data_IF_341765693628
#
_entry.id   IF_341765693628
#
_cell.length_a   1.000
_cell.length_b   1.000
_cell.length_c   1.000
_cell.angle_alpha   90.00
_cell.angle_beta   90.00
_cell.angle_gamma   90.00
#
_symmetry.space_group_name_H-M   'P 1'
#
loop_
_entity.id
_entity.type
_entity.pdbx_description
1 polymer ?
#
# COMPACT_ATOMS: atom_id res chain seq x y z
N UNK A 1 -6.93 29.83 -21.01
CA UNK A 1 -7.05 28.43 -20.14
C UNK A 1 -7.07 28.70 -18.42
N UNK A 2 -8.11 27.90 -17.83
CA UNK A 2 -7.73 28.17 -16.50
C UNK A 2 -7.07 26.87 -15.82
N UNK A 3 -5.68 26.88 -15.55
CA UNK A 3 -4.95 26.19 -14.64
C UNK A 3 -5.53 25.24 -13.83
N UNK A 4 -6.07 24.16 -13.80
CA UNK A 4 -6.60 23.14 -13.30
C UNK A 4 -5.58 22.77 -12.21
N UNK A 5 -5.28 23.12 -10.78
CA UNK A 5 -3.90 22.20 -10.11
C UNK A 5 -4.36 20.80 -10.03
N UNK A 6 -3.40 19.56 -10.53
CA UNK A 6 -2.70 18.61 -10.45
C UNK A 6 -3.10 18.00 -8.88
N UNK A 7 -3.55 16.38 -9.03
CA UNK A 7 -4.27 15.94 -8.10
C UNK A 7 -3.02 15.76 -7.63
N UNK A 8 -3.18 15.17 -6.21
CA UNK A 8 -2.43 14.81 -5.39
C UNK A 8 -1.91 13.72 -4.71
N UNK A 9 -1.50 12.89 -4.39
CA UNK A 9 -1.35 11.69 -3.99
C UNK A 9 -0.92 11.71 -2.41
N UNK A 10 -1.79 11.48 -1.56
CA UNK A 10 -0.99 11.41 0.05
C UNK A 10 -0.23 10.06 0.81
N UNK A 11 0.03 10.11 1.13
CA UNK A 11 0.88 8.37 1.29
C UNK A 11 0.78 8.84 2.80
N UNK A 12 0.68 7.38 3.39
CA UNK A 12 1.13 7.26 4.89
C UNK A 12 1.45 6.04 5.00
N UNK A 13 2.83 5.24 5.58
CA UNK A 13 3.41 4.04 5.97
C UNK A 13 2.90 4.06 7.17
N UNK A 14 2.51 2.73 7.40
CA UNK A 14 2.38 2.01 8.22
C UNK A 14 3.54 1.56 9.65
N UNK A 15 3.18 1.71 10.89
CA UNK A 15 3.96 1.56 12.17
C UNK A 15 3.28 0.55 12.60
N UNK A 16 3.05 -0.77 12.50
CA UNK A 16 2.79 -1.91 12.69
C UNK A 16 3.31 -3.01 12.49
N UNK A 17 3.50 -4.54 13.43
CA UNK A 17 4.27 -5.36 13.12
C UNK A 17 3.53 -6.04 11.80
N UNK A 18 4.97 -6.50 10.94
CA UNK A 18 4.66 -7.35 10.26
C UNK A 18 4.96 -9.14 10.43
N UNK A 19 3.40 -9.90 10.47
CA UNK A 19 3.59 -10.86 11.17
C UNK A 19 3.86 -12.36 9.66
N UNK A 20 4.59 -12.52 10.00
CA UNK A 20 5.64 -13.89 9.26
C UNK A 20 4.15 -14.74 8.58
N UNK A 21 3.81 -14.97 9.17
CA UNK A 21 2.74 -16.20 8.76
C UNK A 21 1.71 -15.56 8.46
N UNK A 22 1.26 -14.25 8.01
CA UNK A 22 0.24 -13.73 7.23
C UNK A 22 0.56 -13.43 5.68
N UNK A 23 -0.31 -13.59 4.89
CA UNK A 23 -0.43 -13.66 3.33
C UNK A 23 -0.39 -12.06 2.94
N UNK A 24 -0.64 -11.38 4.01
CA UNK A 24 -0.77 -9.72 3.48
C UNK A 24 -0.28 -9.14 5.23
N UNK A 25 0.11 -7.79 4.82
CA UNK A 25 0.53 -6.90 6.13
C UNK A 25 0.17 -5.27 5.08
N UNK A 26 0.12 -4.30 6.05
CA UNK A 26 -0.33 -3.26 5.26
C UNK A 26 1.13 -2.62 5.58
N UNK A 27 1.79 -1.89 4.42
CA UNK A 27 2.93 -1.97 4.82
C UNK A 27 2.45 -0.26 3.75
N UNK A 28 2.03 0.16 3.09
CA UNK A 28 1.28 1.82 2.87
C UNK A 28 -0.03 2.05 2.69
N UNK A 29 -0.41 2.79 3.30
CA UNK A 29 -2.19 3.82 2.63
C UNK A 29 -1.53 4.32 1.53
N UNK A 30 -2.46 4.60 0.01
CA UNK A 30 -2.57 5.45 -0.38
C UNK A 30 -3.87 6.33 -0.83
N UNK A 31 -4.02 7.77 -0.54
CA UNK A 31 -5.22 8.37 -1.02
C UNK A 31 -5.45 9.32 -1.67
N UNK A 32 -5.86 9.28 -2.64
CA UNK A 32 -6.42 9.88 -4.26
C UNK A 32 -7.52 10.61 -3.89
N UNK A 33 -7.63 12.13 -4.52
CA UNK A 33 -9.13 12.79 -4.80
C UNK A 33 -8.71 13.15 -6.27
N UNK A 34 -9.26 12.21 -7.01
CA UNK A 34 -8.89 11.77 -8.48
C UNK A 34 -9.95 13.23 -9.10
N UNK A 35 -9.60 14.28 -9.05
CA UNK A 35 -11.00 15.67 -10.03
C UNK A 35 -10.29 15.58 -11.32
N UNK A 36 -8.70 15.35 -11.42
CA UNK A 36 -8.38 15.86 -13.20
C UNK A 36 -7.80 13.70 -13.64
N UNK A 37 -7.69 13.41 -12.62
CA UNK A 37 -6.80 11.96 -12.92
C UNK A 37 -8.13 11.09 -13.16
N UNK A 38 -7.51 10.26 -14.26
CA UNK A 38 -8.48 9.39 -14.80
C UNK A 38 -8.19 8.07 -14.48
N UNK A 39 -6.58 7.67 -14.40
CA UNK A 39 -6.03 6.21 -14.30
C UNK A 39 -4.80 6.60 -13.40
N UNK A 40 -4.90 5.39 -12.07
CA UNK A 40 -3.52 5.01 -11.65
C UNK A 40 -2.87 3.81 -12.71
N UNK A 41 -1.51 4.39 -13.42
CA UNK A 41 -0.52 3.28 -13.91
C UNK A 41 -0.41 2.59 -13.18
N UNK A 42 0.74 2.90 -12.02
CA UNK A 42 1.72 2.58 -11.27
C UNK A 42 2.34 2.87 -10.16
N UNK A 43 2.65 2.26 -9.27
CA UNK A 43 3.46 2.61 -8.44
C UNK A 43 5.02 1.94 -7.74
N UNK A 44 5.40 2.71 -7.64
CA UNK A 44 6.99 2.01 -7.83
C UNK A 44 7.90 2.53 -6.31
N UNK A 45 7.88 1.48 -5.49
CA UNK A 45 8.82 0.97 -4.51
C UNK A 45 10.05 0.94 -4.27
N UNK A 46 10.93 1.63 -3.65
CA UNK A 46 12.35 1.25 -3.34
C UNK A 46 12.36 0.71 -1.97
N UNK A 47 12.93 -0.90 -1.93
CA UNK A 47 13.64 -0.92 -0.73
C UNK A 47 14.99 -0.62 -0.09
N UNK A 48 14.69 -0.88 1.00
CA UNK A 48 16.29 0.23 1.71
C UNK A 48 17.64 -0.98 1.01
N UNK A 49 18.55 -0.45 1.10
CA UNK A 49 19.81 -1.26 1.07
C UNK A 49 20.06 -2.75 2.22
N UNK A 50 19.97 -1.66 3.33
CA UNK A 50 19.62 -3.12 4.31
C UNK A 50 18.65 -4.70 4.70
N UNK A 51 17.79 -4.29 3.49
CA UNK A 51 16.83 -5.05 3.50
C UNK A 51 17.29 -6.42 2.88
N UNK A 52 17.05 -7.51 3.91
CA UNK A 52 17.06 -9.02 3.27
C UNK A 52 16.05 -9.58 2.53
N UNK A 53 15.97 -9.39 1.35
CA UNK A 53 15.33 -8.98 0.20
C UNK A 53 15.19 -10.49 -0.09
N UNK A 54 15.92 -12.11 0.16
CA UNK A 54 15.63 -13.20 0.30
C UNK A 54 14.46 -13.77 1.11
N UNK A 55 14.09 -13.01 2.31
CA UNK A 55 13.11 -13.16 3.05
C UNK A 55 11.59 -12.72 2.76
N UNK A 56 12.14 -11.48 1.60
CA UNK A 56 10.81 -11.09 0.97
C UNK A 56 9.93 -12.42 -0.28
N UNK A 57 8.64 -12.30 0.42
CA UNK A 57 7.88 -13.68 -0.59
C UNK A 57 7.08 -12.65 -2.23
N UNK A 58 6.80 -11.36 -1.37
CA UNK A 58 6.00 -10.90 -2.76
C UNK A 58 5.32 -9.31 -1.82
N UNK A 59 5.02 -8.56 -2.75
CA UNK A 59 4.49 -7.39 -2.51
C UNK A 59 3.76 -6.84 -3.29
N UNK A 60 2.53 -6.73 -3.01
CA UNK A 60 1.39 -6.59 -3.51
C UNK A 60 0.79 -4.88 -3.93
N UNK A 61 -0.04 -4.76 -5.41
CA UNK A 61 -0.88 -3.27 -4.68
C UNK A 61 -2.12 -3.89 -4.62
N UNK A 62 -3.23 -3.15 -3.88
CA UNK A 62 -4.11 -3.20 -3.84
C UNK A 62 -5.53 -1.99 -3.92
N UNK A 63 -6.25 -2.29 -4.74
CA UNK A 63 -7.43 -0.98 -4.97
C UNK A 63 -8.52 -1.01 -3.78
N UNK A 64 -8.83 -0.19 -2.68
CA UNK A 64 -9.67 -0.63 -1.58
C UNK A 64 -10.89 0.63 -1.87
N UNK A 65 -11.33 0.72 -3.29
CA UNK A 65 -12.42 1.51 -3.57
C UNK A 65 -12.78 3.04 -3.08
N UNK A 66 -13.14 3.29 -2.77
CA UNK A 66 -13.55 5.37 -2.49
C UNK A 66 -14.24 5.42 -1.01
N UNK A 67 -14.74 6.84 -0.68
CA UNK A 67 -15.06 7.00 0.43
C UNK A 67 -16.45 7.22 0.53
N UNK A 68 -17.15 7.54 1.45
CA UNK A 68 -18.38 7.84 1.62
C UNK A 68 -18.43 9.38 1.38
N UNK A 69 -19.61 9.84 0.66
CA UNK A 69 -19.61 11.50 0.70
C UNK A 69 -19.60 12.30 1.77
N UNK A 70 -19.80 11.91 3.03
CA UNK A 70 -20.08 12.37 4.25
C UNK A 70 -18.92 12.49 5.44
N UNK A 71 -17.89 11.68 4.72
CA UNK A 71 -16.49 11.14 5.55
C UNK A 71 -15.72 11.78 4.54
N UNK A 72 -15.86 12.32 3.40
CA UNK A 72 -15.05 13.07 2.18
C UNK A 72 -13.91 13.95 3.29
N UNK A 73 -14.30 15.13 4.13
CA UNK A 73 -13.61 15.67 4.80
C UNK A 73 -12.64 15.56 5.88
N UNK A 74 -12.80 13.81 6.65
CA UNK A 74 -12.35 13.21 7.31
C UNK A 74 -10.61 12.70 7.21
N UNK A 75 -10.55 12.98 6.18
CA UNK A 75 -9.01 12.55 5.73
C UNK A 75 -8.56 10.99 6.21
N UNK A 76 -9.49 10.20 6.19
CA UNK A 76 -9.13 8.92 5.60
C UNK A 76 -8.60 8.33 4.79
N UNK A 77 -7.63 7.27 4.95
CA UNK A 77 -6.23 6.58 4.05
C UNK A 77 -6.98 5.07 4.03
N UNK A 78 -8.22 4.82 4.50
CA UNK A 78 -8.96 3.78 4.23
C UNK A 78 -9.96 3.57 5.11
N UNK A 79 -11.31 2.95 3.99
CA UNK A 79 -12.82 3.07 4.24
C UNK A 79 -13.10 1.84 5.62
N UNK A 80 -12.88 0.96 5.44
CA UNK A 80 -12.31 -0.03 6.54
C UNK A 80 -11.11 -0.86 6.30
N UNK A 81 -11.01 -1.50 7.95
CA UNK A 81 -9.88 -2.62 7.73
C UNK A 81 -9.61 -3.58 7.21
N UNK A 82 -8.64 -3.97 6.16
CA UNK A 82 -8.29 -4.81 4.88
C UNK A 82 -7.67 -5.85 5.42
N UNK A 83 -7.74 -6.03 6.52
CA UNK A 83 -7.01 -7.57 7.63
C UNK A 83 -7.62 -7.71 8.67
N UNK A 84 -8.74 -8.51 8.77
CA UNK A 84 -9.04 -8.75 10.15
C UNK A 84 -8.20 -9.55 11.49
N UNK A 85 -8.14 -8.74 12.49
CA UNK A 85 -7.65 -9.61 13.58
C UNK A 85 -8.77 -10.27 14.18
N UNK A 86 -9.86 -10.31 13.86
CA UNK A 86 -10.69 -10.66 15.07
C UNK A 86 -11.86 -11.75 14.33
N UNK A 87 -11.86 -11.90 13.22
CA UNK A 87 -12.81 -12.73 12.36
C UNK A 87 -12.53 -14.94 11.81
N UNK A 88 -12.60 -15.59 12.69
CA UNK A 88 -12.12 -16.75 13.28
C UNK A 88 -11.70 -17.01 11.46
N UNK A 89 -10.52 -17.82 11.75
CA UNK A 89 -9.74 -18.44 10.34
C UNK A 89 -9.83 -17.58 8.95
N UNK A 90 -10.14 -16.00 9.11
CA UNK A 90 -9.56 -14.88 7.97
C UNK A 90 -9.10 -13.91 8.57
N UNK A 91 -7.86 -14.21 9.24
CA UNK A 91 -6.71 -13.34 9.93
C UNK A 91 -5.84 -13.25 8.97
N UNK A 92 -5.18 -13.76 8.25
CA UNK A 92 -3.98 -14.00 7.24
C UNK A 92 -3.94 -13.57 6.07
N UNK A 93 -5.21 -13.20 5.70
CA UNK A 93 -4.83 -12.57 4.51
C UNK A 93 -6.29 -11.25 4.41
N UNK A 94 -5.85 -10.51 3.32
CA UNK A 94 -6.72 -9.60 2.82
C UNK A 94 -7.97 -9.74 2.75
N UNK A 95 -9.39 -9.67 3.07
CA UNK A 95 -10.55 -9.85 2.93
C UNK A 95 -10.98 -9.30 1.70
N UNK A 96 -11.08 -10.12 0.28
CA UNK A 96 -10.78 -9.98 -1.03
C UNK A 96 -12.56 -9.02 -1.29
N UNK A 97 -13.32 -8.78 -0.30
CA UNK A 97 -14.52 -8.16 -0.77
C UNK A 97 -14.04 -6.84 -0.37
N UNK A 98 -12.90 -6.39 0.20
CA UNK A 98 -12.65 -5.10 0.50
C UNK A 98 -11.72 -4.59 -0.26
N UNK A 99 -11.05 -5.28 -0.53
CA UNK A 99 -9.79 -5.26 -1.51
C UNK A 99 -9.43 -5.98 -3.03
N UNK A 100 -8.99 -5.20 -4.37
CA UNK A 100 -8.82 -5.93 -5.42
C UNK A 100 -7.59 -6.21 -5.95
N UNK A 101 -6.74 -7.22 -5.61
CA UNK A 101 -5.28 -7.08 -5.92
C UNK A 101 -5.38 -6.68 -7.48
N UNK A 102 -4.14 -5.77 -7.72
CA UNK A 102 -4.02 -5.57 -9.24
C UNK A 102 -2.79 -5.62 -9.42
N UNK A 103 -1.65 -5.82 -8.63
CA UNK A 103 -0.60 -6.91 -9.21
C UNK A 103 0.40 -7.36 -8.50
N UNK A 104 0.87 -8.13 -7.98
CA UNK A 104 1.91 -8.98 -7.04
C UNK A 104 3.47 -8.81 -7.96
N UNK A 105 4.32 -8.92 -7.11
CA UNK A 105 5.62 -8.82 -7.53
C UNK A 105 6.19 -10.15 -6.23
N UNK A 106 6.47 -11.51 -6.90
CA UNK A 106 6.94 -12.70 -5.98
C UNK A 106 9.08 -12.41 -6.20
N UNK A 107 9.24 -12.79 -4.83
CA UNK A 107 11.21 -12.88 -4.63
C UNK A 107 11.40 -11.33 -5.17
N UNK A 108 10.99 -9.95 -4.74
CA UNK A 108 11.30 -8.83 -5.64
C UNK A 108 12.66 -8.29 -5.60
N UNK A 109 13.20 -7.81 -5.99
CA UNK A 109 14.39 -7.05 -6.10
C UNK A 109 14.33 -5.53 -5.32
N UNK A 110 15.53 -4.83 -5.34
CA UNK A 110 15.44 -3.36 -4.57
C UNK A 110 13.99 -2.69 -4.73
N UNK A 111 14.36 -2.44 -6.25
CA UNK A 111 12.85 -1.82 -6.78
C UNK A 111 12.03 -2.53 -7.36
N UNK A 112 11.03 -2.05 -6.98
CA UNK A 112 9.18 -2.77 -7.56
C UNK A 112 8.77 -2.14 -7.69
N UNK A 113 7.97 -2.38 -9.29
CA UNK A 113 7.35 -1.54 -9.71
C UNK A 113 5.69 -2.68 -10.43
N UNK A 114 4.65 -1.97 -8.97
CA UNK A 114 3.64 -2.54 -9.38
C UNK A 114 2.65 -2.18 -9.87
N UNK A 115 2.27 -2.40 -10.54
CA UNK A 115 0.92 -2.47 -12.22
C UNK A 115 -0.12 -1.75 -11.32
N UNK A 116 -0.63 -0.69 -11.44
CA UNK A 116 -2.25 -0.68 -10.93
C UNK A 116 -3.49 -0.71 -12.18
N UNK A 117 -3.09 -0.32 -13.50
CA UNK A 117 -4.16 0.45 -14.33
C UNK A 117 -5.62 0.36 -14.06
N UNK A 118 -5.73 1.19 -12.74
CA UNK A 118 -6.91 1.22 -12.46
C UNK A 118 -7.60 2.56 -12.79
N UNK A 119 -9.08 2.65 -13.33
CA UNK A 119 -9.65 3.18 -13.83
C UNK A 119 -10.19 3.92 -12.30
N UNK A 120 -10.05 5.29 -11.76
CA UNK A 120 -10.44 6.22 -11.13
C UNK A 120 -11.26 6.61 -11.28
N UNK A 121 -12.52 6.24 -9.52
CA UNK A 121 -13.77 6.86 -9.21
C UNK A 121 -13.38 8.53 -9.54
N UNK A 122 -14.53 8.81 -9.76
CA UNK A 122 -14.21 10.63 -9.76
C UNK A 122 -14.76 10.81 -8.58
N UNK A 123 -13.64 11.31 -7.37
CA UNK A 123 -13.42 11.56 -6.43
C UNK A 123 -12.51 10.93 -5.42
N UNK A 124 -12.98 10.65 -4.48
CA UNK A 124 -11.62 9.80 -3.72
C UNK A 124 -11.58 8.42 -3.77
N UNK A 125 -9.92 8.09 -3.74
CA UNK A 125 -9.76 6.41 -4.51
C UNK A 125 -8.51 6.04 -3.59
N UNK A 126 -8.50 5.18 -2.77
CA UNK A 126 -7.69 4.31 -1.61
C UNK A 126 -6.95 3.18 -2.65
N UNK A 127 -5.83 3.61 -2.10
CA UNK A 127 -5.32 1.54 -2.75
C UNK A 127 -4.44 1.46 -0.90
N UNK A 128 -3.76 0.55 -1.46
CA UNK A 128 -2.76 -0.04 -0.11
C UNK A 128 -1.58 -1.28 -0.79
N UNK A 129 -0.57 -1.08 -0.23
CA UNK A 129 0.96 -1.76 -0.51
C UNK A 129 0.77 -2.62 0.39
N UNK A 130 0.86 -4.39 0.45
CA UNK A 130 0.86 -5.03 0.84
C UNK A 130 2.32 -5.80 1.11
N UNK A 131 2.74 -6.23 1.95
CA UNK A 131 4.41 -6.97 2.09
C UNK A 131 3.79 -8.12 2.68
N UNK A 132 4.13 -9.46 2.07
CA UNK A 132 4.32 -11.04 2.61
C UNK A 132 5.75 -11.36 3.05
N UNK A 133 5.87 -11.42 3.99
CA UNK A 133 7.33 -12.35 4.36
C UNK A 133 7.58 -13.63 4.31
N UNK A 134 8.08 -14.45 3.51
CA UNK A 134 8.79 -15.80 3.76
C UNK A 134 8.36 -16.27 4.77
N UNK A 135 7.90 -17.63 5.35
CA UNK A 135 7.98 -18.48 6.50
C UNK A 135 9.38 -18.82 6.66
N UNK A 136 9.68 -18.57 8.37
CA UNK A 136 11.15 -18.63 8.55
C UNK A 136 12.21 -17.51 8.81
N UNK A 137 11.31 -16.50 8.00
CA UNK A 137 12.27 -14.87 8.38
C UNK A 137 12.42 -14.45 9.86
N UNK A 138 13.64 -13.97 10.07
CA UNK A 138 14.26 -13.83 11.28
C UNK A 138 13.21 -12.93 11.76
N UNK A 139 12.86 -13.21 13.08
CA UNK A 139 12.40 -12.18 14.20
C UNK A 139 13.47 -10.65 14.28
N UNK A 140 14.14 -10.96 14.12
CA UNK A 140 15.58 -9.56 14.28
C UNK A 140 15.14 -9.23 12.75
N UNK A 141 14.84 -9.33 11.82
CA UNK A 141 14.74 -8.66 10.44
C UNK A 141 14.06 -7.60 10.55
N UNK A 142 14.46 -6.69 9.75
CA UNK A 142 13.64 -5.29 9.22
C UNK A 142 13.64 -4.76 7.96
N UNK A 143 12.45 -4.04 7.58
CA UNK A 143 12.09 -3.98 6.49
C UNK A 143 11.97 -2.25 6.31
N UNK A 144 13.07 -1.59 5.45
CA UNK A 144 12.71 0.26 5.53
C UNK A 144 12.06 -0.07 3.65
N UNK A 145 11.16 0.87 3.48
CA UNK A 145 10.83 0.88 2.07
C UNK A 145 10.65 2.64 1.68
N UNK A 146 10.67 2.95 0.13
CA UNK A 146 10.01 4.20 0.30
C UNK A 146 9.02 3.69 -1.08
N UNK A 147 8.00 4.89 -1.34
CA UNK A 147 7.48 5.25 -2.58
C UNK A 147 8.49 5.92 -3.23
N UNK A 148 9.04 5.54 -4.45
CA UNK A 148 10.16 6.43 -5.71
C UNK A 148 9.21 7.26 -6.30
N UNK A 149 8.35 6.55 -6.81
CA UNK A 149 7.15 7.43 -7.46
C UNK A 149 5.79 6.92 -7.42
N UNK A 150 4.77 7.88 -8.06
CA UNK A 150 3.20 6.86 -8.41
C UNK A 150 3.06 7.57 -9.64
N UNK A 151 2.90 7.01 -11.06
CA UNK A 151 2.56 6.88 -12.18
C UNK A 151 0.69 8.03 -12.20
N UNK A 152 0.25 8.90 -12.69
CA UNK A 152 -0.93 9.03 -12.93
C UNK A 152 -1.52 9.64 -14.29
N UNK A 153 -2.19 8.94 -15.21
CA UNK A 153 -2.26 9.23 -16.89
C UNK A 153 -1.18 9.39 -17.64
N UNK A 154 -0.05 8.29 -17.18
CA UNK A 154 1.31 8.44 -17.79
C UNK A 154 2.17 9.49 -16.98
N UNK A 155 1.57 10.51 -16.15
CA UNK A 155 2.66 11.72 -15.94
C UNK A 155 2.84 10.77 -14.24
N UNK A 156 4.18 11.42 -13.92
CA UNK A 156 4.69 11.14 -12.28
C UNK A 156 3.75 12.52 -11.76
N UNK A 157 2.81 12.01 -10.61
CA UNK A 157 2.30 12.25 -9.18
C UNK A 157 2.90 13.13 -8.65
N UNK A 158 1.88 14.27 -7.56
CA UNK A 158 2.34 15.21 -6.53
C UNK A 158 2.54 13.92 -6.01
N UNK A 159 3.25 14.32 -4.74
CA UNK A 159 3.07 12.70 -3.22
C UNK A 159 3.31 13.83 -2.63
N UNK A 160 2.27 13.50 -1.21
CA UNK A 160 2.49 14.33 0.11
C UNK A 160 2.27 13.07 0.95
N UNK A 161 3.80 13.05 1.64
CA UNK A 161 4.00 11.79 2.69
C UNK A 161 3.82 12.54 4.39
N UNK A 162 2.75 12.01 4.60
CA UNK A 162 1.87 12.75 5.86
C UNK A 162 2.40 11.65 6.95
N UNK A 163 3.44 10.55 7.00
CA UNK A 163 4.20 9.77 8.30
C UNK A 163 5.48 10.05 7.99
N UNK A 164 6.53 9.74 9.14
CA UNK A 164 7.38 10.03 9.48
C UNK A 164 8.71 9.66 8.21
N UNK A 165 9.46 9.62 7.89
CA UNK A 165 11.02 9.22 7.56
C UNK A 165 11.26 8.36 7.82
N UNK A 166 11.87 7.12 7.48
CA UNK A 166 12.68 5.91 7.49
C UNK A 166 11.88 5.30 8.71
N UNK A 167 10.90 4.92 8.34
CA UNK A 167 10.00 3.92 9.48
C UNK A 167 10.81 2.66 8.84
N UNK A 168 11.22 1.84 10.50
CA UNK A 168 11.74 0.47 10.29
C UNK A 168 10.77 -0.41 10.51
N UNK A 169 10.10 -1.07 9.47
CA UNK A 169 9.06 -1.98 9.70
C UNK A 169 9.72 -3.32 10.54
N UNK A 170 8.92 -3.81 11.83
CA UNK A 170 9.69 -4.82 12.60
C UNK A 170 8.95 -6.01 12.34
N UNK A 171 9.66 -7.71 12.23
CA UNK A 171 8.80 -8.10 12.39
C UNK A 171 8.08 -8.88 13.66
N UNK A 172 6.80 -9.66 13.33
CA UNK A 172 6.14 -10.51 14.54
C UNK A 172 5.59 -11.62 14.44
N UNK A 173 5.14 -12.36 14.76
CA UNK A 173 4.28 -14.29 14.76
C UNK A 173 3.03 -13.62 16.10
N UNK A 174 2.38 -14.14 14.58
CA UNK A 174 0.62 -14.02 15.52
C UNK A 174 1.04 -15.69 16.42
N UNK A 175 0.69 -15.36 17.75
CA UNK A 175 1.26 -16.52 18.75
C UNK A 175 -0.59 -17.25 19.00
N UNK A 176 -1.45 -16.91 18.03
CA UNK A 176 -2.73 -17.11 18.63
C UNK A 176 -3.73 -16.37 17.61
#
# INVERSE_FOLDING_TARGET
>A
PVVQAADTIFVRETRIPILIERQDNVLFYLRLDAKESQTLNDVVLNLGEGVNLSEIQSIKLYYGGTEALQDSGKKRFAPVGYISSNTPGKTLAANPSYSIKKSEVTNPGNQVVLKGDQKLFPGINYFWISLQMKPGTSLTSKVTADIASITLDGKKALLDVVSENGIEHRMGVGVR
#
